data_IF_911905094260
#
_entry.id   IF_911905094260
#
_cell.length_a   1.000
_cell.length_b   1.000
_cell.length_c   1.000
_cell.angle_alpha   90.00
_cell.angle_beta   90.00
_cell.angle_gamma   90.00
#
_symmetry.space_group_name_H-M   'P 1'
#
loop_
_entity.id
_entity.type
_entity.pdbx_description
1 polymer ?
#
# COMPACT_ATOMS: atom_id res chain seq x y z
N UNK A 1 -7.90 25.53 -38.07
CA UNK A 1 -8.64 25.57 -36.56
C UNK A 1 -7.73 26.01 -35.55
N UNK A 2 -7.24 27.39 -35.14
CA UNK A 2 -6.45 27.78 -33.99
C UNK A 2 -6.52 26.68 -32.78
N UNK A 3 -6.16 25.92 -32.42
CA UNK A 3 -6.64 25.49 -30.86
C UNK A 3 -6.50 27.04 -30.01
N UNK A 4 -7.11 27.64 -29.10
CA UNK A 4 -6.59 28.76 -28.77
C UNK A 4 -5.58 28.27 -27.57
N UNK A 5 -4.47 29.41 -27.03
CA UNK A 5 -3.78 28.71 -25.62
C UNK A 5 -4.70 28.54 -24.77
N UNK A 6 -6.08 28.58 -24.53
CA UNK A 6 -6.75 28.72 -23.52
C UNK A 6 -7.21 27.37 -23.45
N UNK A 7 -7.59 26.24 -24.70
CA UNK A 7 -7.85 24.89 -24.49
C UNK A 7 -6.60 24.19 -24.33
N UNK A 8 -4.92 24.47 -24.63
CA UNK A 8 -4.14 24.44 -23.91
C UNK A 8 -3.94 23.86 -22.36
N UNK A 9 -4.25 25.12 -21.70
CA UNK A 9 -4.20 25.13 -20.70
C UNK A 9 -5.43 24.48 -19.82
N UNK A 10 -6.77 24.20 -20.67
CA UNK A 10 -7.48 23.72 -20.13
C UNK A 10 -7.13 21.80 -20.38
N UNK A 11 -6.56 21.15 -20.95
CA UNK A 11 -6.03 20.24 -21.20
C UNK A 11 -4.94 20.08 -20.26
N UNK A 12 -4.18 20.80 -19.86
CA UNK A 12 -3.10 20.67 -18.91
C UNK A 12 -3.47 20.62 -17.54
N UNK A 13 -4.86 21.33 -17.43
CA UNK A 13 -5.14 21.39 -15.74
C UNK A 13 -5.68 19.89 -15.85
N UNK A 14 -6.37 19.30 -16.67
CA UNK A 14 -7.39 18.24 -17.16
C UNK A 14 -6.56 16.55 -16.87
N UNK A 15 -5.08 16.59 -17.26
CA UNK A 15 -3.96 15.57 -17.37
C UNK A 15 -3.62 15.76 -15.65
N UNK A 16 -2.57 17.17 -14.93
CA UNK A 16 -2.81 17.44 -13.46
C UNK A 16 -3.35 16.64 -12.57
N UNK A 17 -4.88 16.62 -13.12
CA UNK A 17 -5.88 16.20 -12.10
C UNK A 17 -5.76 14.51 -11.92
N UNK A 18 -6.05 14.15 -13.19
CA UNK A 18 -6.37 12.64 -13.59
C UNK A 18 -5.10 11.94 -13.00
N UNK A 19 -3.47 12.42 -13.45
CA UNK A 19 -2.47 11.56 -12.46
C UNK A 19 -2.69 11.84 -11.07
N UNK A 20 -3.26 12.98 -10.52
CA UNK A 20 -3.25 13.23 -8.85
C UNK A 20 -3.92 12.04 -8.54
N UNK A 21 -5.21 11.72 -8.47
CA UNK A 21 -6.46 10.74 -8.95
C UNK A 21 -5.96 9.66 -9.13
N UNK A 22 -4.89 9.05 -10.23
CA UNK A 22 -4.23 7.50 -10.52
C UNK A 22 -3.42 7.67 -9.23
N UNK A 23 -2.93 8.62 -8.83
CA UNK A 23 -1.63 7.96 -7.59
C UNK A 23 -2.33 8.10 -6.15
N UNK A 24 -3.46 8.75 -6.25
CA UNK A 24 -4.07 8.53 -5.16
C UNK A 24 -4.92 7.14 -4.68
N UNK A 25 -5.62 6.62 -5.86
CA UNK A 25 -5.76 5.25 -6.18
C UNK A 25 -4.98 3.61 -6.01
N UNK A 26 -3.46 4.17 -6.07
CA UNK A 26 -2.45 3.56 -6.41
C UNK A 26 -1.86 3.42 -4.57
N UNK A 27 -1.95 4.41 -3.74
CA UNK A 27 -1.67 4.65 -2.91
C UNK A 27 -2.99 3.98 -2.01
N UNK A 28 -3.85 4.08 -2.25
CA UNK A 28 -5.17 3.76 -0.91
C UNK A 28 -5.07 2.25 -1.69
N UNK A 29 -4.78 1.47 -2.85
CA UNK A 29 -4.66 0.21 -2.95
C UNK A 29 -3.15 -0.56 -2.04
N UNK A 30 -2.33 -0.04 -2.43
CA UNK A 30 -0.54 -0.13 -1.43
C UNK A 30 -1.51 -0.37 -0.40
N UNK A 31 -1.87 0.82 0.24
CA UNK A 31 -2.23 0.83 2.07
C UNK A 31 -3.08 -0.60 2.28
N UNK A 32 -4.19 -0.55 1.47
CA UNK A 32 -4.88 -1.62 1.98
C UNK A 32 -4.34 -3.25 2.12
N UNK A 33 -3.76 -3.41 0.79
CA UNK A 33 -2.69 -4.57 0.78
C UNK A 33 -1.64 -4.76 1.55
N UNK A 34 -1.14 -3.68 2.39
CA UNK A 34 -0.18 -3.54 3.22
C UNK A 34 -0.92 -4.17 4.48
N UNK A 35 -2.36 -3.58 5.04
CA UNK A 35 -3.48 -3.65 5.89
C UNK A 35 -3.45 -5.04 5.77
N UNK A 36 -4.13 -5.94 4.97
CA UNK A 36 -4.22 -7.35 5.01
C UNK A 36 -3.20 -8.25 4.80
N UNK A 37 -1.96 -7.91 4.46
CA UNK A 37 -1.03 -8.99 4.85
C UNK A 37 -0.52 -8.84 6.33
N UNK A 38 -0.51 -7.51 6.93
CA UNK A 38 -0.02 -6.91 8.24
C UNK A 38 -0.99 -8.19 9.09
N UNK A 39 -2.13 -8.18 8.79
CA UNK A 39 -3.21 -8.91 9.71
C UNK A 39 -3.33 -10.35 9.40
N UNK A 40 -2.48 -10.82 8.01
CA UNK A 40 -2.42 -12.51 8.06
C UNK A 40 -1.37 -12.83 8.73
N UNK A 41 -0.44 -12.37 8.61
CA UNK A 41 0.75 -12.35 9.75
C UNK A 41 0.82 -12.43 10.92
N UNK A 42 -0.02 -11.10 11.95
CA UNK A 42 -0.15 -11.66 12.88
C UNK A 42 -1.72 -12.54 13.25
N UNK A 43 -2.57 -12.85 12.69
CA UNK A 43 -2.93 -14.40 12.50
C UNK A 43 -2.01 -15.55 12.62
N UNK A 44 -1.32 -15.58 11.62
CA UNK A 44 -0.59 -16.66 11.52
C UNK A 44 0.66 -17.05 12.98
N UNK A 45 1.26 -15.88 13.75
CA UNK A 45 1.92 -15.79 14.62
C UNK A 45 1.05 -15.71 15.63
N UNK A 46 0.02 -15.74 15.50
CA UNK A 46 -1.25 -15.43 16.88
C UNK A 46 -1.20 -17.50 17.06
N UNK A 47 -1.25 -18.15 15.76
CA UNK A 47 -1.79 -19.69 15.74
C UNK A 47 -0.67 -20.41 15.87
N UNK A 48 0.71 -20.02 16.24
CA UNK A 48 1.50 -19.95 16.19
C UNK A 48 2.94 -20.95 15.15
N UNK A 49 2.86 -20.32 13.66
CA UNK A 49 3.35 -20.54 13.10
C UNK A 49 4.79 -19.75 12.77
N UNK A 50 5.61 -20.52 12.38
CA UNK A 50 6.82 -19.83 13.27
C UNK A 50 7.36 -18.33 12.26
N UNK A 51 7.96 -17.82 12.23
CA UNK A 51 8.87 -16.59 11.75
C UNK A 51 9.51 -17.43 10.22
N UNK A 52 10.37 -18.18 10.62
CA UNK A 52 10.75 -19.01 9.15
C UNK A 52 9.61 -19.17 8.30
N UNK A 53 8.66 -19.92 8.93
CA UNK A 53 7.81 -20.37 7.71
C UNK A 53 7.08 -19.24 6.92
N UNK A 54 6.60 -17.77 7.96
CA UNK A 54 5.91 -16.93 6.99
C UNK A 54 6.70 -16.45 6.06
N UNK A 55 8.27 -16.02 6.49
CA UNK A 55 9.08 -15.37 5.60
C UNK A 55 9.12 -17.00 4.06
N UNK A 56 8.91 -17.55 4.49
CA UNK A 56 8.82 -18.57 2.84
C UNK A 56 7.58 -18.12 2.24
N UNK A 57 6.73 -18.00 2.71
CA UNK A 57 5.48 -17.56 2.25
C UNK A 57 5.29 -15.90 0.97
N UNK A 58 6.25 -15.66 0.86
CA UNK A 58 6.71 -14.58 0.52
C UNK A 58 6.12 -13.04 1.23
N UNK A 59 6.51 -13.45 2.54
CA UNK A 59 6.39 -12.09 3.38
C UNK A 59 7.89 -11.82 3.58
N UNK A 60 7.68 -9.85 3.75
CA UNK A 60 9.37 -9.67 3.91
C UNK A 60 9.42 -9.11 5.41
N UNK A 61 11.02 -9.19 6.00
CA UNK A 61 11.44 -9.19 7.18
C UNK A 61 10.73 -8.28 7.62
N UNK A 62 10.89 -7.16 7.05
CA UNK A 62 9.94 -6.09 7.60
C UNK A 62 8.65 -5.96 7.87
N UNK A 63 7.71 -6.26 7.01
CA UNK A 63 6.52 -6.35 7.22
C UNK A 63 6.04 -8.05 8.70
N UNK A 64 6.98 -8.66 8.93
CA UNK A 64 6.88 -9.51 9.96
C UNK A 64 7.40 -8.89 11.49
N UNK A 65 8.78 -7.87 11.29
CA UNK A 65 9.13 -7.49 12.99
C UNK A 65 8.27 -5.96 12.89
N UNK A 66 7.60 -5.58 11.74
CA UNK A 66 6.43 -4.78 12.13
C UNK A 66 5.58 -5.25 12.95
N UNK A 67 5.08 -6.40 12.47
CA UNK A 67 3.66 -7.01 13.19
C UNK A 67 4.24 -7.59 15.11
N UNK A 68 5.27 -7.64 14.43
CA UNK A 68 6.23 -8.59 15.56
C UNK A 68 5.95 -7.40 16.81
N UNK A 69 6.59 -5.92 16.69
CA UNK A 69 6.34 -5.03 17.26
C UNK A 69 5.30 -4.29 17.68
N UNK A 70 4.34 -4.76 17.36
CA UNK A 70 3.09 -4.76 17.73
C UNK A 70 2.33 -5.01 18.59
N UNK A 71 2.60 -6.29 18.06
CA UNK A 71 2.15 -7.58 18.81
C UNK A 71 3.15 -7.30 20.59
N UNK A 72 4.16 -7.20 20.37
CA UNK A 72 4.90 -6.73 21.63
C UNK A 72 4.54 -5.53 22.29
N UNK A 73 4.00 -4.23 21.42
CA UNK A 73 3.30 -2.99 22.19
C UNK A 73 2.39 -3.52 22.94
N UNK A 74 1.18 -3.96 22.51
CA UNK A 74 -0.03 -4.43 22.86
C UNK A 74 -0.19 -5.16 24.36
N UNK A 75 1.20 -6.37 24.77
CA UNK A 75 1.22 -7.34 25.80
C UNK A 75 1.68 -6.27 26.86
#
# INVERSE_FOLDING_TARGET
MCKTVEDYAKNYAKDYAEEREKIGRSIGLAEGRSEERMNAIRKMLQSGISREMILSMDYSETELEAVEQELFAQA
#
